data_IF_050801311748
#
_entry.id   IF_050801311748
#
_cell.length_a   1.000
_cell.length_b   1.000
_cell.length_c   1.000
_cell.angle_alpha   90.00
_cell.angle_beta   90.00
_cell.angle_gamma   90.00
#
_symmetry.space_group_name_H-M   'P 1'
#
loop_
_entity.id
_entity.type
_entity.pdbx_description
1 polymer ?
#
# COMPACT_ATOMS: atom_id res chain seq x y z
N UNK A 1 -27.35 22.14 21.11
CA UNK A 1 -26.63 22.39 19.74
C UNK A 1 -27.25 20.82 19.49
N UNK A 2 -27.94 20.60 18.37
CA UNK A 2 -27.90 19.24 17.74
C UNK A 2 -26.76 19.32 16.39
N UNK A 3 -25.67 18.08 17.30
CA UNK A 3 -24.96 17.79 16.06
C UNK A 3 -25.80 17.06 15.16
N UNK A 4 -25.52 17.86 13.73
CA UNK A 4 -26.02 16.72 12.79
C UNK A 4 -25.18 15.55 12.34
N UNK A 5 -26.08 14.40 11.87
CA UNK A 5 -25.50 13.22 11.72
C UNK A 5 -24.22 13.33 10.42
N UNK A 6 -23.14 13.05 10.56
CA UNK A 6 -22.14 12.73 9.38
C UNK A 6 -22.60 12.19 8.33
N UNK A 7 -22.53 12.97 6.78
CA UNK A 7 -23.40 12.50 5.47
C UNK A 7 -22.33 11.49 4.63
N UNK A 8 -20.57 12.27 5.41
CA UNK A 8 -19.75 11.08 4.66
C UNK A 8 -18.77 10.87 5.33
N UNK A 9 -18.02 9.65 5.54
CA UNK A 9 -16.97 8.70 5.91
C UNK A 9 -15.71 9.35 5.55
N UNK A 10 -14.34 9.01 6.19
CA UNK A 10 -13.13 9.16 5.67
C UNK A 10 -12.60 8.02 5.77
N UNK A 11 -11.55 7.85 5.00
CA UNK A 11 -10.44 6.75 4.85
C UNK A 11 -9.07 7.56 4.43
N UNK A 12 -8.45 7.56 6.02
CA UNK A 12 -6.81 8.14 5.62
C UNK A 12 -6.40 7.01 5.54
N UNK A 13 -5.06 6.59 4.73
CA UNK A 13 -3.97 6.17 4.46
C UNK A 13 -2.82 6.57 4.12
N UNK A 14 -1.69 6.45 5.28
CA UNK A 14 -0.58 6.51 5.53
C UNK A 14 0.58 5.10 5.24
N UNK A 15 1.81 5.11 4.61
CA UNK A 15 2.35 4.01 4.82
C UNK A 15 3.49 4.33 3.46
N UNK A 16 3.88 3.46 3.03
CA UNK A 16 5.18 3.03 2.31
C UNK A 16 5.34 1.98 1.57
N UNK A 17 5.44 2.28 0.05
CA UNK A 17 6.48 0.97 -0.93
C UNK A 17 7.95 0.73 -0.11
N UNK A 18 7.75 -0.12 0.44
CA UNK A 18 9.02 -0.66 1.14
C UNK A 18 10.34 -1.13 0.23
N UNK A 19 10.07 -2.26 -0.63
CA UNK A 19 11.05 -2.80 -1.27
C UNK A 19 10.01 -3.80 -2.17
N UNK A 20 10.86 -4.35 -3.18
CA UNK A 20 10.67 -5.30 -4.40
C UNK A 20 11.50 -6.08 -4.76
N UNK A 21 11.34 -7.09 -5.06
CA UNK A 21 12.69 -8.66 -5.37
C UNK A 21 12.08 -8.61 -7.54
N UNK A 22 12.95 -8.62 -7.64
CA UNK A 22 12.65 -8.36 -9.35
C UNK A 22 14.09 -9.37 -9.99
N UNK A 23 13.67 -10.23 -10.67
CA UNK A 23 14.73 -10.89 -10.89
C UNK A 23 16.09 -10.45 -12.48
N UNK A 24 15.11 -9.17 -13.18
CA UNK A 24 15.64 -8.40 -14.34
C UNK A 24 15.84 -7.34 -13.66
N UNK A 25 16.92 -6.33 -14.07
CA UNK A 25 17.02 -4.22 -13.94
C UNK A 25 17.92 -4.95 -12.81
N UNK A 26 18.67 -3.32 -12.97
CA UNK A 26 19.53 -3.42 -12.15
C UNK A 26 19.40 -2.00 -11.30
N UNK A 27 18.74 -1.12 -11.81
CA UNK A 27 17.75 -0.03 -11.48
C UNK A 27 16.58 -0.06 -11.86
N UNK A 28 15.86 0.35 -10.57
CA UNK A 28 13.95 0.55 -11.15
C UNK A 28 13.51 1.45 -10.33
N UNK A 29 12.58 2.24 -10.44
CA UNK A 29 11.86 3.37 -10.12
C UNK A 29 10.16 2.61 -10.61
N UNK A 30 9.38 3.41 -9.32
CA UNK A 30 7.87 2.97 -10.12
C UNK A 30 7.07 4.05 -9.83
N UNK A 31 5.96 4.15 -10.59
CA UNK A 31 5.15 5.12 -10.61
C UNK A 31 3.92 4.56 -9.97
N UNK A 32 3.15 5.02 -9.36
CA UNK A 32 1.49 4.45 -8.61
C UNK A 32 0.52 5.70 -8.38
N UNK A 33 -0.20 5.25 -9.02
CA UNK A 33 -1.80 5.82 -8.75
C UNK A 33 -2.92 5.25 -7.91
N UNK A 34 -3.69 5.82 -7.91
CA UNK A 34 -5.37 5.63 -7.17
C UNK A 34 -5.96 5.38 -7.85
N UNK A 35 -7.44 4.37 -8.00
CA UNK A 35 -8.50 4.10 -8.57
C UNK A 35 -9.40 3.78 -7.77
N UNK A 36 -10.35 4.87 -7.64
CA UNK A 36 -11.43 4.55 -7.07
C UNK A 36 -12.98 4.60 -7.47
N UNK A 37 -14.25 4.61 -6.91
CA UNK A 37 -15.25 4.70 -7.34
C UNK A 37 -15.57 6.33 -7.63
N UNK A 38 -16.83 6.69 -8.25
CA UNK A 38 -17.05 7.92 -8.79
C UNK A 38 -17.59 8.40 -7.55
N UNK A 39 -17.97 7.76 -6.38
CA UNK A 39 -18.39 8.66 -4.97
C UNK A 39 -17.24 9.17 -4.08
N UNK A 40 -16.39 8.57 -4.78
CA UNK A 40 -14.86 8.73 -3.60
C UNK A 40 -14.13 9.89 -4.13
N UNK A 41 -13.65 10.91 -3.33
CA UNK A 41 -13.03 12.03 -3.70
C UNK A 41 -11.75 12.24 -2.83
N UNK A 42 -10.35 12.41 -3.52
CA UNK A 42 -9.05 12.72 -2.45
C UNK A 42 -9.03 14.18 -2.00
N UNK A 43 -9.11 13.86 -1.16
CA UNK A 43 -8.89 15.69 -0.20
C UNK A 43 -7.92 15.93 0.21
N UNK A 44 -6.97 15.30 0.67
CA UNK A 44 -5.84 15.58 1.14
C UNK A 44 -4.78 14.04 0.02
N UNK A 45 -3.14 14.62 0.24
CA UNK A 45 -1.96 14.10 -0.50
C UNK A 45 -2.27 13.71 -1.37
N UNK A 46 -1.16 12.90 -2.55
CA UNK A 46 -0.95 12.51 -3.87
C UNK A 46 -1.67 11.27 -4.64
N UNK A 47 -2.58 11.68 -5.27
CA UNK A 47 -3.32 10.54 -6.38
C UNK A 47 -2.36 9.75 -6.85
N UNK A 48 -1.23 10.19 -7.63
CA UNK A 48 -0.24 9.84 -8.48
C UNK A 48 1.03 10.60 -8.20
N UNK A 49 1.97 9.26 -7.77
CA UNK A 49 3.40 9.99 -7.35
C UNK A 49 4.82 8.76 -8.28
N UNK A 50 5.83 9.44 -8.85
CA UNK A 50 7.32 8.72 -9.13
C UNK A 50 7.83 8.40 -8.22
N UNK A 51 8.70 7.52 -7.72
CA UNK A 51 9.50 7.04 -7.03
C UNK A 51 11.18 7.35 -7.73
N UNK A 52 11.70 7.39 -6.64
CA UNK A 52 13.40 7.53 -6.95
C UNK A 52 13.99 6.36 -7.72
N UNK A 53 14.77 6.55 -8.33
CA UNK A 53 15.56 5.30 -8.88
C UNK A 53 16.21 4.65 -7.92
N UNK A 54 16.09 3.23 -7.57
CA UNK A 54 16.84 2.46 -6.72
C UNK A 54 17.77 1.70 -7.27
N UNK A 55 18.89 0.93 -6.74
CA UNK A 55 20.18 -0.41 -7.37
C UNK A 55 19.57 -1.16 -6.48
N UNK A 56 19.38 -2.41 -7.17
CA UNK A 56 19.44 -3.97 -6.59
C UNK A 56 20.71 -3.86 -5.65
N UNK A 57 20.16 -3.92 -4.82
CA UNK A 57 21.47 -4.44 -3.30
C UNK A 57 22.38 -5.40 -3.70
N UNK A 58 23.27 -5.50 -3.06
CA UNK A 58 24.61 -6.43 -3.33
C UNK A 58 24.54 -7.43 -2.61
N UNK A 59 23.59 -7.58 -1.51
CA UNK A 59 23.59 -8.85 -0.67
C UNK A 59 22.77 -10.28 -1.73
N UNK A 60 22.72 -11.78 -0.54
CA UNK A 60 21.91 -12.40 -1.37
C UNK A 60 20.83 -12.50 -1.30
N UNK A 61 20.01 -10.83 -0.90
CA UNK A 61 18.73 -10.79 -1.04
C UNK A 61 18.03 -10.46 -2.29
N UNK A 62 19.47 -9.43 -3.05
CA UNK A 62 19.00 -8.97 -4.41
C UNK A 62 17.68 -7.94 -4.45
N UNK A 63 17.24 -7.20 -3.66
CA UNK A 63 15.81 -6.29 -3.49
C UNK A 63 16.41 -4.88 -3.90
N UNK A 64 15.47 -4.23 -3.90
CA UNK A 64 15.43 -2.94 -4.45
C UNK A 64 14.68 -2.40 -3.41
N UNK A 65 14.92 -1.18 -2.62
CA UNK A 65 14.82 -0.40 -1.17
C UNK A 65 14.23 0.47 -1.44
N UNK A 66 12.87 0.86 -1.80
CA UNK A 66 12.32 2.77 -1.95
C UNK A 66 12.10 3.16 -0.59
N UNK A 67 11.89 2.53 0.21
CA UNK A 67 10.53 3.29 1.14
C UNK A 67 10.35 4.24 1.05
N UNK A 68 9.25 4.45 -0.24
CA UNK A 68 8.98 5.72 -0.87
C UNK A 68 7.48 5.58 0.07
N UNK A 69 6.99 6.88 0.52
CA UNK A 69 5.97 7.30 1.95
C UNK A 69 4.64 7.55 0.42
N UNK A 70 3.74 7.56 1.29
CA UNK A 70 2.14 7.36 0.76
C UNK A 70 1.27 8.10 1.65
N UNK A 71 0.44 9.16 1.55
CA UNK A 71 -0.16 9.46 2.22
C UNK A 71 -1.30 9.99 1.36
N UNK A 72 -2.66 9.43 2.12
CA UNK A 72 -3.54 10.34 1.22
C UNK A 72 -5.22 10.09 1.74
N UNK A 73 -5.97 10.89 1.82
CA UNK A 73 -7.62 10.91 2.37
C UNK A 73 -8.47 10.86 1.35
N UNK A 74 -9.43 10.09 1.54
CA UNK A 74 -10.33 9.88 0.87
C UNK A 74 -11.44 10.60 1.60
N UNK A 75 -12.58 11.16 0.73
CA UNK A 75 -13.82 11.12 1.57
C UNK A 75 -15.08 10.41 0.47
N UNK A 76 -16.31 9.66 1.06
CA UNK A 76 -17.01 9.24 0.11
C UNK A 76 -18.45 8.77 1.02
N UNK A 77 -19.66 9.26 -0.04
CA UNK A 77 -20.78 8.47 1.00
C UNK A 77 -21.79 7.19 0.83
N UNK A 78 -20.11 6.87 0.18
CA UNK A 78 -20.88 4.91 -0.81
C UNK A 78 -19.63 4.64 -0.38
N UNK A 79 -19.28 3.29 -0.05
CA UNK A 79 -17.93 2.73 0.17
C UNK A 79 -18.09 1.70 -1.02
N UNK A 80 -19.17 1.64 -2.55
CA UNK A 80 -18.99 1.09 -3.44
C UNK A 80 -17.65 1.56 -4.17
N UNK A 81 -16.69 1.06 -5.24
CA UNK A 81 -15.33 1.20 -6.12
C UNK A 81 -14.66 1.75 -4.53
N UNK A 82 -14.32 0.57 -3.52
CA UNK A 82 -13.18 1.25 -2.71
C UNK A 82 -11.99 1.42 -3.08
N UNK A 83 -11.47 1.98 -3.14
CA UNK A 83 -9.84 2.84 -3.53
C UNK A 83 -8.96 1.50 -3.62
N UNK A 84 -7.78 1.46 -4.58
CA UNK A 84 -7.12 0.50 -5.17
C UNK A 84 -5.73 1.30 -5.41
N UNK A 85 -4.33 0.84 -4.88
CA UNK A 85 -3.45 1.30 -5.48
C UNK A 85 -2.51 0.69 -6.28
N UNK A 86 -2.69 0.96 -7.56
CA UNK A 86 -1.50 0.43 -8.25
C UNK A 86 -0.34 0.89 -8.79
N UNK A 87 0.86 0.02 -8.96
CA UNK A 87 1.78 0.32 -9.26
C UNK A 87 2.74 -0.23 -10.73
N UNK A 88 3.04 0.68 -11.09
CA UNK A 88 3.61 0.68 -12.04
C UNK A 88 5.62 0.40 -12.15
N UNK A 89 6.00 -0.34 -12.30
CA UNK A 89 7.52 -0.76 -11.98
C UNK A 89 8.47 -0.82 -13.62
N UNK A 90 9.02 0.16 -13.69
CA UNK A 90 10.63 0.28 -14.64
C UNK A 90 12.02 0.32 -14.69
N UNK A 91 12.28 0.03 -15.40
CA UNK A 91 13.61 -0.31 -15.75
C UNK A 91 14.29 0.18 -17.34
N UNK A 92 15.56 0.15 -16.87
CA UNK A 92 16.22 -0.34 -18.14
C UNK A 92 16.57 -1.83 -18.66
N UNK A 93 16.51 -1.59 -19.94
CA UNK A 93 16.73 -2.69 -20.59
C UNK A 93 18.37 -3.24 -20.69
N UNK A 94 18.86 -3.91 -21.56
CA UNK A 94 20.24 -3.98 -22.04
C UNK A 94 20.50 -3.17 -22.62
N UNK A 95 20.19 -2.29 -23.14
CA UNK A 95 20.48 -1.69 -24.63
C UNK A 95 20.01 0.00 -24.19
N UNK A 96 19.63 0.01 -22.60
CA UNK A 96 19.46 1.11 -22.41
C UNK A 96 18.05 2.00 -21.73
N UNK A 97 17.01 1.49 -22.48
CA UNK A 97 15.82 1.27 -23.31
C UNK A 97 15.05 1.66 -21.93
N UNK A 98 13.92 2.16 -21.42
CA UNK A 98 12.88 2.45 -20.12
C UNK A 98 11.82 0.91 -21.17
N UNK A 99 11.71 0.32 -19.86
CA UNK A 99 10.86 -1.15 -20.01
C UNK A 99 10.29 -1.36 -18.92
N UNK A 100 8.72 -1.46 -18.99
CA UNK A 100 8.15 -2.26 -18.36
C UNK A 100 8.38 -3.40 -17.32
N UNK A 101 8.55 -3.30 -16.23
CA UNK A 101 8.83 -4.54 -15.56
C UNK A 101 8.34 -5.00 -14.70
N UNK A 102 6.66 -4.52 -14.31
CA UNK A 102 5.31 -5.13 -13.90
C UNK A 102 5.05 -3.95 -13.55
N UNK A 103 3.63 -4.23 -13.66
CA UNK A 103 2.32 -3.58 -13.20
C UNK A 103 1.70 -4.67 -11.58
N UNK A 104 0.86 -3.66 -10.98
CA UNK A 104 0.64 -4.65 -10.08
C UNK A 104 -0.77 -3.62 -8.87
N UNK A 105 -1.79 -4.11 -8.48
CA UNK A 105 -3.08 -3.36 -8.09
C UNK A 105 -3.62 -3.91 -6.86
N UNK A 106 -3.68 -3.67 -5.85
CA UNK A 106 -4.43 -3.94 -4.79
C UNK A 106 -5.21 -3.58 -3.89
N UNK A 107 -6.54 -3.66 -3.50
CA UNK A 107 -7.70 -2.82 -2.92
C UNK A 107 -7.11 -2.21 -1.66
N UNK A 108 -6.77 -1.29 -1.18
CA UNK A 108 -6.79 -0.96 0.13
C UNK A 108 -7.13 -1.68 1.40
N UNK A 109 -6.56 -1.24 3.00
CA UNK A 109 -7.44 -2.50 3.52
C UNK A 109 -8.64 -1.97 4.08
N UNK A 110 -9.40 -2.70 4.58
CA UNK A 110 -10.21 -1.84 4.87
C UNK A 110 -10.75 -1.64 6.32
N UNK A 111 -9.81 -2.69 7.51
CA UNK A 111 -10.05 -3.00 8.53
C UNK A 111 -8.77 -1.94 9.29
N UNK A 112 -9.31 -1.15 9.98
CA UNK A 112 -7.94 0.09 10.53
C UNK A 112 -6.96 -0.75 11.17
N UNK A 113 -5.92 0.25 11.35
CA UNK A 113 -4.80 -0.24 11.42
C UNK A 113 -3.85 -0.71 10.64
N UNK A 114 -2.26 -1.58 11.15
CA UNK A 114 -0.95 -1.14 10.35
C UNK A 114 -1.05 -3.17 9.20
N UNK A 115 -1.09 -2.86 8.30
CA UNK A 115 -1.15 -4.22 7.23
C UNK A 115 0.14 -3.78 6.49
N UNK A 116 0.65 -5.08 6.13
CA UNK A 116 2.14 -5.23 5.36
C UNK A 116 1.39 -6.50 4.22
N UNK A 117 1.47 -6.10 2.87
CA UNK A 117 1.18 -6.75 1.47
C UNK A 117 2.57 -7.31 0.73
N UNK A 118 2.32 -8.46 0.25
CA UNK A 118 3.40 -8.70 -1.10
C UNK A 118 2.38 -8.63 -1.73
N UNK A 119 2.86 -7.94 -3.04
CA UNK A 119 1.90 -8.00 -4.16
C UNK A 119 3.10 -8.35 -5.39
N UNK A 120 2.41 -9.76 -6.18
CA UNK A 120 2.86 -10.46 -7.09
C UNK A 120 2.71 -9.04 -8.44
N UNK A 121 3.76 -9.10 -9.14
CA UNK A 121 3.72 -8.02 -10.36
C UNK A 121 3.68 -8.93 -11.23
N UNK A 122 3.23 -8.33 -12.90
CA UNK A 122 2.86 -9.25 -13.80
C UNK A 122 3.22 -8.14 -15.19
N UNK A 123 3.48 -8.62 -16.10
CA UNK A 123 3.55 -7.73 -17.77
C UNK A 123 2.69 -8.78 -18.71
N UNK A 124 2.19 -7.96 -18.93
CA UNK A 124 1.45 -8.68 -20.53
C UNK A 124 2.34 -9.34 -21.66
N UNK A 125 2.21 -10.41 -22.08
CA UNK A 125 2.73 -11.49 -23.00
C UNK A 125 2.28 -11.09 -24.39
N UNK A 126 2.50 -10.70 -25.46
CA UNK A 126 2.27 -10.80 -26.60
C UNK A 126 2.05 -12.06 -27.34
N UNK A 127 0.75 -12.23 -27.90
CA UNK A 127 0.41 -13.29 -27.84
C UNK A 127 0.43 -14.10 -28.82
N UNK A 128 1.03 -13.53 -30.04
CA UNK A 128 2.02 -13.54 -31.70
C UNK A 128 3.37 -13.77 -31.16
N UNK A 129 3.93 -14.43 -31.73
CA UNK A 129 5.69 -14.48 -32.28
C UNK A 129 5.96 -13.52 -32.39
N UNK A 130 5.46 -13.22 -33.92
CA UNK A 130 6.00 -11.94 -34.69
C UNK A 130 5.72 -10.70 -33.74
N UNK A 131 5.29 -10.42 -32.88
CA UNK A 131 5.10 -9.64 -31.92
C UNK A 131 5.97 -9.95 -30.76
N UNK A 132 6.60 -11.11 -30.68
CA UNK A 132 7.44 -11.37 -29.74
C UNK A 132 8.91 -10.85 -30.20
N UNK A 133 8.83 -11.43 -31.64
CA UNK A 133 10.06 -11.15 -32.30
C UNK A 133 10.72 -9.40 -32.74
N UNK A 134 9.52 -9.01 -33.16
CA UNK A 134 9.45 -7.66 -33.59
C UNK A 134 9.56 -6.69 -31.92
N UNK A 135 9.08 -7.24 -31.34
CA UNK A 135 9.20 -6.22 -29.80
C UNK A 135 10.57 -6.33 -29.16
N UNK A 136 11.94 -7.71 -29.57
CA UNK A 136 12.70 -8.21 -29.14
C UNK A 136 13.48 -6.96 -30.07
N UNK A 137 13.06 -7.02 -31.17
CA UNK A 137 14.23 -6.32 -32.54
C UNK A 137 14.21 -5.04 -32.43
N UNK A 138 13.28 -4.34 -31.71
CA UNK A 138 12.74 -2.59 -31.36
C UNK A 138 12.73 -2.69 -29.81
N UNK A 139 13.28 -3.74 -28.92
CA UNK A 139 13.43 -2.68 -27.81
C UNK A 139 12.73 -2.88 -27.03
N UNK A 140 11.10 -2.82 -27.58
CA UNK A 140 9.73 -2.66 -26.97
C UNK A 140 9.23 -3.56 -25.89
N UNK A 141 8.71 -3.46 -25.35
CA UNK A 141 7.56 -4.53 -24.26
C UNK A 141 6.63 -4.00 -24.72
N UNK A 142 5.22 -4.69 -24.69
CA UNK A 142 4.26 -4.42 -24.73
C UNK A 142 3.95 -3.73 -22.90
N UNK A 143 3.21 -2.66 -23.29
CA UNK A 143 2.71 -1.62 -22.40
C UNK A 143 0.90 -1.18 -22.21
N UNK A 144 0.64 -1.36 -21.31
CA UNK A 144 -0.69 -1.12 -21.28
C UNK A 144 -0.49 0.89 -20.81
N UNK A 145 -1.47 1.23 -22.33
CA UNK A 145 -1.62 2.52 -22.31
C UNK A 145 -2.36 3.33 -20.61
N UNK A 146 -2.95 2.88 -20.24
CA UNK A 146 -3.43 3.25 -19.05
C UNK A 146 -2.96 2.54 -17.96
N UNK A 147 -2.72 2.46 -17.12
CA UNK A 147 -2.26 1.38 -15.74
C UNK A 147 -3.50 1.11 -14.99
N UNK A 148 -4.38 2.14 -15.12
CA UNK A 148 -6.11 2.25 -14.14
C UNK A 148 -6.77 1.30 -15.29
N UNK A 149 -6.27 0.63 -16.47
CA UNK A 149 -7.24 -0.18 -16.43
C UNK A 149 -6.47 -1.68 -16.13
N UNK A 150 -5.94 -1.88 -14.75
CA UNK A 150 -5.75 -3.07 -14.77
C UNK A 150 -6.67 -3.30 -13.56
N UNK A 151 -6.91 -2.07 -12.72
CA UNK A 151 -8.00 -2.24 -11.97
C UNK A 151 -9.51 -2.35 -12.29
N UNK A 152 -10.01 -2.29 -14.05
CA UNK A 152 -11.38 -2.25 -14.12
C UNK A 152 -11.69 -3.67 -14.75
N UNK A 153 -10.63 -4.65 -14.62
CA UNK A 153 -11.18 -6.02 -14.92
C UNK A 153 -11.42 -6.22 -16.56
N UNK A 154 -11.68 -5.44 -17.44
CA UNK A 154 -12.02 -5.47 -18.66
C UNK A 154 -10.37 -5.12 -19.55
N UNK A 155 -10.90 -6.57 -20.18
CA UNK A 155 -9.54 -7.23 -20.80
C UNK A 155 -8.50 -8.18 -20.30
N UNK A 156 -9.21 -8.63 -18.93
CA UNK A 156 -8.52 -9.39 -18.32
C UNK A 156 -8.45 -10.75 -19.09
N UNK A 157 -9.43 -10.89 -19.66
CA UNK A 157 -9.79 -12.67 -20.28
C UNK A 157 -8.89 -12.65 -22.04
N UNK A 158 -8.44 -11.34 -22.15
CA UNK A 158 -7.69 -11.66 -23.80
C UNK A 158 -6.65 -11.05 -23.25
N UNK A 159 -5.47 -11.31 -22.45
CA UNK A 159 -4.27 -10.62 -22.32
C UNK A 159 -3.91 -11.40 -20.98
N UNK A 160 -2.55 -12.52 -21.96
CA UNK A 160 -1.59 -13.19 -21.26
C UNK A 160 -0.93 -12.42 -20.48
N UNK A 161 -1.30 -12.61 -19.67
CA UNK A 161 0.42 -11.93 -17.94
C UNK A 161 1.07 -13.50 -17.81
N UNK A 162 2.78 -12.75 -17.55
CA UNK A 162 3.59 -13.60 -17.01
C UNK A 162 3.92 -12.97 -15.61
N UNK A 163 3.67 -13.74 -14.03
CA UNK A 163 4.60 -12.85 -13.03
C UNK A 163 5.86 -12.58 -13.29
N UNK A 164 6.52 -11.41 -12.74
CA UNK A 164 7.91 -11.06 -13.22
C UNK A 164 8.32 -10.69 -11.89
N UNK A 165 8.12 -10.46 -10.71
CA UNK A 165 8.97 -10.00 -9.54
C UNK A 165 7.64 -9.82 -8.32
N UNK A 166 7.73 -9.18 -7.59
CA UNK A 166 7.05 -8.91 -5.72
C UNK A 166 7.72 -7.47 -5.26
N UNK A 167 6.08 -7.00 -4.72
CA UNK A 167 6.59 -5.73 -4.14
C UNK A 167 6.02 -5.62 -2.85
N UNK A 168 6.92 -5.13 -2.07
CA UNK A 168 6.21 -5.11 -0.64
C UNK A 168 5.73 -3.45 -0.20
N UNK A 169 4.15 -3.67 0.34
CA UNK A 169 3.73 -2.35 0.65
C UNK A 169 3.44 -2.21 2.43
N UNK A 170 3.33 -1.30 3.04
CA UNK A 170 2.97 -1.08 4.10
C UNK A 170 1.91 0.10 4.03
N UNK A 171 0.43 -0.16 5.10
CA UNK A 171 -0.06 0.72 4.68
C UNK A 171 -0.64 0.62 6.54
N UNK A 172 -0.65 1.76 6.56
CA UNK A 172 -2.06 2.18 8.31
C UNK A 172 -2.45 3.39 8.05
N UNK A 173 -4.14 2.15 8.03
CA UNK A 173 -5.30 2.59 7.77
C UNK A 173 -5.79 3.34 9.01
N UNK A 174 -6.60 4.53 8.88
CA UNK A 174 -7.38 5.15 9.74
C UNK A 174 -9.32 5.41 9.49
N UNK A 175 -10.13 4.79 9.69
CA UNK A 175 -11.60 5.66 9.72
C UNK A 175 -11.86 6.31 10.35
N UNK A 176 -12.83 7.04 9.63
CA UNK A 176 -13.57 8.25 10.69
C UNK A 176 -14.61 8.06 10.26
N UNK A 177 -16.05 8.45 11.23
CA UNK A 177 -17.50 8.23 10.97
C UNK A 177 -18.01 7.16 10.09
N UNK A 178 -17.24 5.90 9.72
CA UNK A 178 -18.28 4.58 8.84
C UNK A 178 -19.15 3.98 10.33
N UNK A 179 -18.52 3.86 11.22
CA UNK A 179 -20.20 3.41 12.16
C UNK A 179 -21.15 3.85 12.56
N UNK A 180 -21.05 5.26 12.47
CA UNK A 180 -21.85 6.33 12.37
C UNK A 180 -22.97 6.18 11.56
N UNK A 181 -22.88 5.61 10.35
CA UNK A 181 -23.37 5.31 9.27
C UNK A 181 -24.07 4.35 8.91
N UNK A 182 -23.48 3.53 10.03
CA UNK A 182 -23.65 1.84 9.78
C UNK A 182 -22.83 0.92 9.31
N UNK A 183 -21.49 1.57 8.86
CA UNK A 183 -20.71 0.75 8.22
C UNK A 183 -20.21 -0.17 9.60
N UNK A 184 -19.30 -1.62 8.95
CA UNK A 184 -19.05 -2.52 9.92
C UNK A 184 -17.53 -2.68 10.19
N UNK A 185 -16.63 -1.66 10.26
CA UNK A 185 -15.05 -2.04 9.78
C UNK A 185 -14.40 -2.94 10.23
N UNK A 186 -15.16 -3.90 11.02
CA UNK A 186 -14.67 -5.33 11.79
C UNK A 186 -13.41 -4.73 12.85
N UNK A 187 -13.78 -3.36 13.04
CA UNK A 187 -13.32 -2.91 14.58
C UNK A 187 -13.85 -4.07 15.82
N UNK A 188 -12.93 -4.93 16.74
CA UNK A 188 -13.33 -5.33 17.86
C UNK A 188 -13.52 -4.12 18.55
N UNK A 189 -15.10 -4.25 19.45
CA UNK A 189 -15.48 -2.97 20.05
C UNK A 189 -14.53 -2.45 21.07
N UNK A 190 -14.08 -1.52 21.89
CA UNK A 190 -13.26 -1.14 22.21
C UNK A 190 -13.77 -1.18 23.48
N UNK A 191 -12.88 -2.75 24.42
CA UNK A 191 -13.72 -2.82 25.62
C UNK A 191 -13.12 -1.22 26.86
N UNK A 192 -13.80 -0.96 27.72
CA UNK A 192 -14.00 0.55 27.87
C UNK A 192 -12.77 0.08 28.91
N UNK A 193 -12.02 0.84 28.97
CA UNK A 193 -10.74 0.67 29.66
C UNK A 193 -11.13 0.86 31.30
N UNK A 194 -11.15 0.28 31.90
CA UNK A 194 -11.89 0.07 33.46
C UNK A 194 -10.11 1.02 34.00
N UNK A 195 -10.97 2.63 34.15
CA UNK A 195 -9.91 2.89 35.18
C UNK A 195 -9.75 2.19 36.47
N UNK A 196 -8.44 1.68 36.42
CA UNK A 196 -8.24 0.57 37.69
C UNK A 196 -7.47 1.81 38.47
N UNK A 197 -8.34 2.16 39.75
CA UNK A 197 -8.11 3.15 40.39
C UNK A 197 -6.53 2.96 41.16
N UNK A 198 -5.76 4.02 41.15
CA UNK A 198 -4.42 3.71 41.43
C UNK A 198 -4.48 3.63 43.05
N UNK A 199 -4.68 2.68 44.04
CA UNK A 199 -4.57 2.53 45.36
C UNK A 199 -3.20 2.67 45.87
N UNK A 200 -3.55 4.44 46.18
CA UNK A 200 -2.21 4.59 46.69
C UNK A 200 -1.69 3.91 47.40
N UNK A 201 -0.46 3.17 47.49
CA UNK A 201 0.97 2.27 48.20
C UNK A 201 0.99 3.49 49.35
N UNK A 202 0.53 3.38 50.52
CA UNK A 202 1.14 4.36 51.44
C UNK A 202 2.42 3.48 51.67
N UNK A 203 3.55 3.91 51.61
CA UNK A 203 4.96 3.21 51.80
C UNK A 203 4.82 3.31 53.42
N UNK A 204 5.06 1.75 54.22
CA UNK A 204 5.34 1.16 55.46
C UNK A 204 6.42 1.62 55.40
N UNK A 205 7.24 3.23 55.77
CA UNK A 205 8.77 3.16 56.69
C UNK A 205 8.75 2.40 57.87
N UNK A 206 9.47 1.12 57.39
CA UNK A 206 10.23 0.35 58.44
C UNK A 206 11.23 1.26 59.43
N UNK A 207 10.94 1.57 60.49
CA UNK A 207 12.02 2.27 61.41
C UNK A 207 12.80 0.79 61.78
N UNK A 208 14.09 0.94 61.58
CA UNK A 208 15.17 0.01 62.05
C UNK A 208 15.51 0.58 63.52
N UNK A 209 15.15 0.13 64.15
CA UNK A 209 16.23 0.60 65.71
C UNK A 209 17.30 -0.25 66.28
N UNK A 210 18.05 0.37 66.17
CA UNK A 210 19.52 -0.05 66.66
C UNK A 210 19.53 -0.90 67.98
N UNK A 211 20.56 -1.77 68.04
CA UNK A 211 21.16 -1.75 69.25
C UNK A 211 22.68 -2.63 69.15
N UNK A 212 23.09 -1.59 70.09
CA UNK A 212 24.65 -2.20 70.13
C UNK A 212 24.98 -3.01 71.41
N UNK A 213 26.11 -3.37 71.18
CA UNK A 213 26.81 -4.26 72.58
C UNK A 213 26.83 -5.54 71.91
N UNK A 214 28.18 -6.26 72.09
CA UNK A 214 29.21 -6.04 72.71
C UNK A 214 30.54 -6.76 72.17
#
# INVERSE_FOLDING_TARGET
MSVSAPSVFMLNVTGQVESGKFIEGDNLYFSYCFTSGQDWEAISGLEECISQITRRSDDERQIFTWNFPIDITFKSTNPFGWPQLVLSIYGTDIFGNEVVMGYTACHLPLAPGKHTRKLTTFVPESASTIQKFMAWLTGRRPEFVDPKLITQGRGREVTRVRSQGEVTVSFNVMLKDFAKLGYDCGVPPRTPYFDVPIQNVKGTVLSGAGHSEA
#
